data_IF_479064935608
#
_entry.id   IF_479064935608
#
_cell.length_a   1.000
_cell.length_b   1.000
_cell.length_c   1.000
_cell.angle_alpha   90.00
_cell.angle_beta   90.00
_cell.angle_gamma   90.00
#
_symmetry.space_group_name_H-M   'P 1'
#
loop_
_entity.id
_entity.type
_entity.pdbx_description
1 polymer ?
#
# COMPACT_ATOMS: atom_id res chain seq x y z
N UNK A 1 -34.87 -12.24 9.92
CA UNK A 1 -36.07 -11.73 10.66
C UNK A 1 -35.78 -10.74 12.17
N UNK A 2 -34.20 -11.13 12.60
CA UNK A 2 -33.92 -10.77 13.96
C UNK A 2 -34.06 -9.27 14.07
N UNK A 3 -33.69 -8.51 12.85
CA UNK A 3 -34.00 -6.67 13.00
C UNK A 3 -35.19 -6.16 12.47
N UNK A 4 -36.12 -7.00 12.95
CA UNK A 4 -37.61 -6.34 12.57
C UNK A 4 -38.60 -7.22 13.28
N UNK A 5 -38.06 -7.18 14.62
CA UNK A 5 -38.75 -7.18 15.47
C UNK A 5 -39.42 -8.58 15.75
N UNK A 6 -38.40 -9.60 15.75
CA UNK A 6 -38.71 -11.49 15.50
C UNK A 6 -39.76 -11.46 16.44
N UNK A 7 -39.26 -11.29 17.75
CA UNK A 7 -40.28 -11.15 19.35
C UNK A 7 -41.68 -11.33 18.65
N UNK A 8 -41.61 -9.66 18.56
CA UNK A 8 -43.12 -9.36 18.22
C UNK A 8 -44.02 -10.05 17.49
N UNK A 9 -43.23 -10.60 15.96
CA UNK A 9 -43.94 -11.59 15.32
C UNK A 9 -44.28 -12.75 15.91
N UNK A 10 -42.87 -13.40 16.36
CA UNK A 10 -43.42 -14.80 17.22
C UNK A 10 -44.42 -14.58 18.47
N UNK A 11 -44.89 -13.62 19.14
CA UNK A 11 -45.77 -13.32 20.01
C UNK A 11 -47.19 -13.37 19.15
N UNK A 12 -47.20 -12.49 18.57
CA UNK A 12 -48.49 -12.65 17.54
C UNK A 12 -48.85 -14.16 16.99
N UNK A 13 -47.64 -14.75 16.35
CA UNK A 13 -48.17 -15.96 15.70
C UNK A 13 -48.37 -16.88 17.39
N UNK A 14 -48.11 -17.31 17.77
CA UNK A 14 -48.10 -17.76 19.27
C UNK A 14 -50.23 -17.21 19.25
N UNK A 15 -50.24 -15.79 19.28
CA UNK A 15 -51.64 -15.38 19.86
C UNK A 15 -52.45 -15.89 18.57
N UNK A 16 -52.34 -16.31 17.71
CA UNK A 16 -52.99 -16.98 16.07
C UNK A 16 -53.01 -18.34 16.33
N UNK A 17 -52.75 -19.08 17.23
CA UNK A 17 -52.70 -20.30 17.42
C UNK A 17 -52.09 -21.68 16.46
N UNK A 18 -51.08 -20.67 15.57
CA UNK A 18 -50.24 -21.03 14.69
C UNK A 18 -49.49 -22.28 15.02
N UNK A 19 -49.64 -23.68 15.13
CA UNK A 19 -48.71 -24.95 15.36
C UNK A 19 -47.60 -24.54 14.18
N UNK A 20 -46.05 -24.92 14.52
CA UNK A 20 -44.63 -25.40 13.67
C UNK A 20 -45.08 -26.08 12.59
N UNK A 21 -44.77 -25.52 11.44
CA UNK A 21 -44.66 -26.10 10.32
C UNK A 21 -46.14 -25.52 9.26
N UNK A 22 -47.07 -25.13 9.91
CA UNK A 22 -47.92 -24.44 9.15
C UNK A 22 -47.81 -23.36 8.07
N UNK A 23 -47.93 -23.07 6.96
CA UNK A 23 -48.08 -22.04 5.91
C UNK A 23 -48.63 -21.00 6.59
N UNK A 24 -48.49 -20.03 6.25
CA UNK A 24 -48.77 -18.39 7.40
C UNK A 24 -49.39 -17.55 6.52
N UNK A 25 -50.54 -17.57 5.91
CA UNK A 25 -51.66 -17.37 4.90
C UNK A 25 -52.55 -16.32 5.34
N UNK A 26 -51.67 -15.50 6.31
CA UNK A 26 -52.88 -14.29 7.11
C UNK A 26 -52.10 -12.92 6.20
N UNK A 27 -53.54 -12.30 5.78
CA UNK A 27 -52.86 -10.72 4.84
C UNK A 27 -51.97 -9.64 5.66
N UNK A 28 -52.26 -9.90 6.87
CA UNK A 28 -51.29 -8.71 7.83
C UNK A 28 -49.63 -8.98 7.87
N UNK A 29 -49.56 -10.29 8.19
CA UNK A 29 -48.50 -10.97 7.80
C UNK A 29 -47.16 -10.76 6.34
N UNK A 30 -47.93 -11.33 5.53
CA UNK A 30 -47.29 -11.26 4.40
C UNK A 30 -47.36 -9.81 3.92
N UNK A 31 -47.93 -8.29 4.54
CA UNK A 31 -47.85 -6.87 4.33
C UNK A 31 -46.52 -6.68 5.20
N UNK A 32 -46.50 -7.07 6.26
CA UNK A 32 -45.00 -7.23 7.33
C UNK A 32 -44.10 -7.40 6.38
N UNK A 33 -44.16 -8.50 6.04
CA UNK A 33 -43.03 -9.49 4.73
C UNK A 33 -42.91 -8.36 4.04
N UNK A 34 -43.56 -8.00 3.46
CA UNK A 34 -42.90 -7.27 1.82
C UNK A 34 -42.99 -5.62 2.24
N UNK A 35 -42.83 -5.32 3.46
CA UNK A 35 -42.51 -3.79 3.73
C UNK A 35 -41.15 -4.23 4.71
N UNK A 36 -40.49 -5.36 5.10
CA UNK A 36 -39.62 -5.25 5.43
C UNK A 36 -38.82 -5.90 4.82
N UNK A 37 -38.82 -6.44 3.46
CA UNK A 37 -38.25 -6.82 2.35
C UNK A 37 -38.42 -5.31 1.79
N UNK A 38 -39.00 -4.19 1.64
CA UNK A 38 -38.46 -3.02 0.84
C UNK A 38 -37.47 -2.48 1.51
N UNK A 39 -37.92 -2.57 2.84
CA UNK A 39 -36.95 -1.86 3.82
C UNK A 39 -35.25 -2.23 3.75
N UNK A 40 -34.99 -3.70 3.37
CA UNK A 40 -34.26 -4.29 3.47
C UNK A 40 -33.48 -3.92 1.78
N UNK A 41 -34.27 -4.09 0.57
CA UNK A 41 -33.59 -3.82 -0.69
C UNK A 41 -33.39 -1.77 -0.36
N UNK A 42 -34.05 -1.15 0.16
CA UNK A 42 -33.93 0.16 0.18
C UNK A 42 -32.93 0.33 0.72
N UNK A 43 -31.97 -0.34 1.91
CA UNK A 43 -30.35 -0.19 2.93
C UNK A 43 -29.72 -0.82 1.55
N UNK A 44 -29.89 -1.78 0.61
CA UNK A 44 -29.10 -2.59 0.01
C UNK A 44 -28.81 -1.63 -0.99
N UNK A 45 -29.63 -0.73 -1.47
CA UNK A 45 -29.73 0.35 -2.34
C UNK A 45 -28.53 1.05 -2.02
N UNK A 46 -29.38 1.96 -1.02
CA UNK A 46 -27.98 3.10 -0.56
C UNK A 46 -26.99 2.67 -0.41
N UNK A 47 -26.76 1.33 0.19
CA UNK A 47 -25.63 0.94 0.50
C UNK A 47 -24.57 0.94 -1.07
N UNK A 48 -24.76 0.69 -1.84
CA UNK A 48 -24.60 0.09 -3.28
C UNK A 48 -24.47 1.52 -3.57
N UNK A 49 -25.11 2.43 -3.52
CA UNK A 49 -25.25 3.72 -3.87
C UNK A 49 -24.16 4.38 -3.26
N UNK A 50 -23.85 4.38 -2.11
CA UNK A 50 -22.63 5.27 -1.98
C UNK A 50 -21.45 4.40 -2.04
N UNK A 51 -20.96 3.42 -2.22
CA UNK A 51 -19.89 2.13 -2.64
C UNK A 51 -19.67 3.01 -4.24
N UNK A 52 -20.73 3.26 -5.10
CA UNK A 52 -20.52 3.84 -6.20
C UNK A 52 -20.11 5.00 -6.32
N UNK A 53 -20.49 6.04 -5.78
CA UNK A 53 -19.93 7.38 -4.85
C UNK A 53 -18.65 7.05 -5.07
N UNK A 54 -18.02 6.41 -3.97
CA UNK A 54 -16.98 6.44 -3.73
C UNK A 54 -15.91 5.84 -5.22
N UNK A 55 -16.45 4.95 -5.68
CA UNK A 55 -15.85 4.34 -6.88
C UNK A 55 -15.72 4.97 -8.04
N UNK A 56 -16.76 6.04 -8.26
CA UNK A 56 -16.54 6.70 -9.65
C UNK A 56 -14.97 7.74 -9.21
N UNK A 57 -14.92 8.35 -7.95
CA UNK A 57 -14.15 9.19 -8.12
C UNK A 57 -12.82 8.59 -8.61
N UNK A 58 -12.66 6.89 -7.85
CA UNK A 58 -11.17 6.07 -7.96
C UNK A 58 -11.13 5.88 -9.36
N UNK A 59 -12.51 5.80 -10.19
CA UNK A 59 -12.20 5.31 -11.61
C UNK A 59 -11.72 6.47 -12.32
N UNK A 60 -12.16 7.71 -11.92
CA UNK A 60 -11.45 9.17 -13.30
C UNK A 60 -10.38 9.30 -12.96
N UNK A 61 -9.72 8.81 -11.70
CA UNK A 61 -8.21 9.16 -11.59
C UNK A 61 -7.61 7.99 -12.23
N UNK A 62 -7.75 6.48 -12.37
CA UNK A 62 -7.75 5.53 -12.89
C UNK A 62 -7.88 5.74 -14.32
N UNK A 63 -8.42 6.13 -14.93
CA UNK A 63 -8.86 6.63 -16.26
C UNK A 63 -7.17 7.78 -16.83
N UNK A 64 -7.34 8.87 -15.66
CA UNK A 64 -6.05 9.57 -15.98
C UNK A 64 -4.64 9.21 -16.11
N UNK A 65 -4.83 8.27 -14.84
CA UNK A 65 -3.38 7.18 -14.94
C UNK A 65 -3.15 6.37 -16.42
N UNK A 66 -4.14 5.66 -16.04
CA UNK A 66 -4.18 4.52 -17.27
C UNK A 66 -3.99 5.75 -18.69
N UNK A 67 -4.52 6.62 -19.09
CA UNK A 67 -4.07 7.38 -19.96
C UNK A 67 -2.33 7.60 -20.22
N UNK A 68 -1.77 8.59 -19.40
CA UNK A 68 -0.43 9.05 -19.20
C UNK A 68 0.34 7.50 -19.56
N UNK A 69 0.06 6.19 -18.43
CA UNK A 69 0.89 5.12 -18.46
C UNK A 69 0.59 4.33 -20.19
N UNK A 70 -0.47 5.18 -20.91
CA UNK A 70 -0.57 4.90 -22.20
C UNK A 70 0.31 5.29 -23.21
N UNK A 71 0.35 6.50 -23.08
CA UNK A 71 1.20 7.25 -23.92
C UNK A 71 2.73 7.55 -23.43
N UNK A 72 2.86 6.92 -22.23
CA UNK A 72 4.54 6.56 -22.09
C UNK A 72 5.05 4.86 -23.29
N UNK A 73 3.84 4.21 -22.99
CA UNK A 73 3.78 3.10 -23.34
C UNK A 73 4.25 3.22 -25.13
N UNK A 74 3.57 4.03 -25.84
CA UNK A 74 3.27 3.98 -26.98
C UNK A 74 4.76 5.23 -27.30
N UNK A 75 5.50 5.72 -26.36
CA UNK A 75 6.50 6.46 -26.63
C UNK A 75 5.95 8.11 -26.84
N UNK A 76 4.85 8.07 -26.85
CA UNK A 76 4.04 9.92 -26.89
C UNK A 76 4.63 10.67 -26.09
N UNK A 77 4.96 10.01 -24.45
CA UNK A 77 5.61 11.08 -23.43
C UNK A 77 7.15 10.21 -23.33
N UNK A 78 7.69 11.44 -24.44
CA UNK A 78 9.34 11.02 -24.03
C UNK A 78 10.12 12.22 -24.20
N UNK A 79 10.98 12.53 -24.52
CA UNK A 79 11.91 13.89 -24.97
C UNK A 79 11.12 15.12 -24.17
N UNK A 80 10.16 15.87 -24.75
CA UNK A 80 9.56 16.73 -25.06
C UNK A 80 8.98 16.80 -23.94
N UNK A 81 8.21 15.87 -23.43
CA UNK A 81 7.39 15.58 -21.75
C UNK A 81 8.58 15.89 -20.97
N UNK A 82 9.28 15.30 -20.93
CA UNK A 82 10.77 15.41 -19.69
C UNK A 82 11.17 16.73 -19.73
N UNK A 83 11.48 17.46 -20.83
CA UNK A 83 12.21 18.59 -20.92
C UNK A 83 10.55 19.80 -20.26
N UNK A 84 9.65 19.84 -20.97
CA UNK A 84 8.19 20.50 -20.18
C UNK A 84 8.65 20.42 -18.69
N UNK A 85 8.41 18.97 -18.40
CA UNK A 85 8.40 18.96 -16.80
C UNK A 85 9.83 19.09 -15.71
N UNK A 86 10.96 19.50 -16.50
CA UNK A 86 11.78 20.00 -16.12
C UNK A 86 11.86 21.64 -16.15
N UNK A 87 11.37 22.06 -17.11
CA UNK A 87 11.02 23.62 -17.42
C UNK A 87 10.29 23.98 -16.08
N UNK A 88 9.16 23.45 -15.76
CA UNK A 88 8.08 23.77 -14.86
C UNK A 88 8.51 23.79 -13.28
N UNK A 89 10.00 22.37 -13.48
CA UNK A 89 10.58 22.43 -11.86
C UNK A 89 11.31 23.59 -12.11
N UNK A 90 12.28 24.16 -12.66
CA UNK A 90 13.18 24.95 -12.88
C UNK A 90 12.21 26.63 -12.44
N UNK A 91 11.26 26.54 -12.67
CA UNK A 91 10.46 27.47 -12.56
C UNK A 91 9.82 27.86 -11.49
N UNK A 92 9.48 26.72 -10.78
CA UNK A 92 8.94 26.35 -9.37
C UNK A 92 10.09 26.61 -8.28
N UNK A 93 11.51 26.31 -8.84
CA UNK A 93 12.94 27.04 -7.97
C UNK A 93 13.20 28.02 -7.89
N UNK A 94 12.99 28.49 -9.38
CA UNK A 94 13.37 30.34 -9.49
C UNK A 94 12.45 30.80 -8.42
N UNK A 95 10.80 30.45 -8.65
CA UNK A 95 10.25 31.39 -7.92
C UNK A 95 9.98 31.22 -6.35
N UNK A 96 10.62 30.02 -5.98
CA UNK A 96 11.04 29.77 -4.81
C UNK A 96 12.06 30.27 -3.79
N UNK A 97 13.30 30.51 -4.67
CA UNK A 97 14.04 30.76 -4.34
C UNK A 97 15.11 32.28 -4.77
N UNK A 98 14.21 32.98 -5.85
CA UNK A 98 15.17 34.06 -6.39
C UNK A 98 13.26 34.34 -7.30
N UNK A 99 12.45 34.84 -6.24
CA UNK A 99 11.34 35.33 -6.59
C UNK A 99 11.01 36.50 -6.85
N UNK A 100 10.53 36.71 -7.66
CA UNK A 100 9.76 38.78 -8.49
C UNK A 100 10.03 39.56 -7.71
N UNK A 101 9.14 39.52 -6.65
CA UNK A 101 9.63 40.68 -5.16
C UNK A 101 10.94 40.82 -4.49
N UNK A 102 11.99 40.64 -4.29
CA UNK A 102 13.32 39.69 -4.14
C UNK A 102 14.24 40.44 -4.65
N UNK A 103 14.93 41.11 -3.68
CA UNK A 103 16.15 41.85 -4.44
C UNK A 103 16.96 40.84 -4.99
N UNK A 104 17.64 41.05 -6.42
CA UNK A 104 19.12 39.88 -6.46
C UNK A 104 19.65 40.21 -5.11
N UNK A 105 20.24 40.69 -4.88
CA UNK A 105 20.92 40.40 -3.23
C UNK A 105 20.59 39.81 -2.31
N UNK A 106 19.26 38.78 -2.45
CA UNK A 106 18.67 38.44 -1.20
C UNK A 106 18.50 37.00 -1.63
N UNK A 107 18.72 36.90 -3.41
CA UNK A 107 18.29 35.54 -3.42
C UNK A 107 19.03 34.44 -2.85
N UNK A 108 18.31 33.53 -2.72
CA UNK A 108 19.19 32.31 -2.29
C UNK A 108 19.82 31.36 -3.28
N UNK A 109 20.91 31.39 -3.29
CA UNK A 109 21.73 31.17 -5.01
C UNK A 109 22.16 29.62 -4.25
N UNK A 110 22.84 29.80 -2.93
CA UNK A 110 22.67 28.31 -2.46
C UNK A 110 21.64 27.24 -2.19
N UNK A 111 20.13 27.81 -1.87
CA UNK A 111 19.69 26.72 -1.84
C UNK A 111 19.03 26.36 -3.66
N UNK A 112 19.46 27.46 -4.60
CA UNK A 112 19.02 26.86 -5.86
C UNK A 112 20.04 26.16 -6.21
N UNK A 113 20.84 26.32 -5.99
CA UNK A 113 22.17 25.14 -6.32
C UNK A 113 21.80 23.80 -5.99
N UNK A 114 21.36 23.80 -4.21
CA UNK A 114 21.32 22.76 -4.23
C UNK A 114 19.99 21.88 -4.50
N UNK A 115 19.13 22.67 -4.93
CA UNK A 115 17.90 21.94 -5.69
C UNK A 115 18.09 21.54 -6.77
N UNK A 116 18.91 22.74 -7.71
CA UNK A 116 19.62 21.82 -9.12
C UNK A 116 20.44 20.73 -8.86
N UNK A 117 21.29 20.62 -8.21
CA UNK A 117 21.74 19.27 -7.60
C UNK A 117 20.92 18.29 -7.79
N UNK A 118 19.86 18.66 -6.58
CA UNK A 118 18.68 17.52 -5.95
C UNK A 118 17.50 16.88 -7.32
N UNK A 119 17.83 17.75 -8.42
CA UNK A 119 16.68 17.43 -9.19
C UNK A 119 17.33 16.65 -10.73
N UNK A 120 18.42 17.62 -11.00
CA UNK A 120 19.02 17.39 -12.54
C UNK A 120 20.22 17.24 -12.33
N UNK A 121 21.13 16.93 -11.06
CA UNK A 121 22.66 15.95 -10.43
C UNK A 121 23.38 17.45 -11.21
N UNK A 122 23.39 19.06 -11.23
CA UNK A 122 23.92 19.71 -11.81
C UNK A 122 24.68 20.10 -10.78
N UNK A 123 26.03 20.11 -10.97
CA UNK A 123 27.12 20.69 -9.62
C UNK A 123 26.98 22.12 -9.82
N UNK A 124 27.33 22.70 -8.46
CA UNK A 124 27.65 24.08 -8.37
C UNK A 124 29.00 24.82 -9.24
N UNK A 125 29.41 24.28 -9.63
CA UNK A 125 30.73 24.42 -10.54
C UNK A 125 30.20 24.49 -12.47
N UNK A 126 29.35 23.61 -12.28
CA UNK A 126 28.58 23.51 -13.87
C UNK A 126 27.45 24.64 -13.63
N UNK A 127 27.19 25.63 -12.99
CA UNK A 127 26.23 26.86 -12.33
C UNK A 127 26.97 28.18 -13.50
N UNK A 128 27.78 28.19 -13.56
CA UNK A 128 28.11 28.93 -13.78
C UNK A 128 28.26 30.94 -12.65
N UNK A 129 28.64 31.99 -13.35
CA UNK A 129 28.29 32.93 -12.58
C UNK A 129 26.93 33.23 -12.45
N UNK A 130 26.21 32.89 -11.53
CA UNK A 130 24.97 33.31 -11.18
C UNK A 130 24.47 34.90 -10.92
N UNK A 131 25.69 35.63 -9.95
CA UNK A 131 25.06 36.57 -9.57
C UNK A 131 25.06 38.20 -10.09
N UNK A 132 25.81 37.55 -11.66
CA UNK A 132 25.59 38.73 -12.72
C UNK A 132 24.23 38.93 -13.77
N UNK A 133 23.71 37.93 -13.41
CA UNK A 133 22.25 37.85 -14.59
C UNK A 133 21.58 38.38 -13.80
N UNK A 134 20.18 38.51 -14.81
CA UNK A 134 19.42 39.32 -13.99
C UNK A 134 18.25 37.74 -14.35
N UNK A 135 17.06 37.86 -13.45
CA UNK A 135 16.42 37.00 -13.05
C UNK A 135 15.87 36.20 -14.40
N UNK A 136 14.95 36.77 -15.51
CA UNK A 136 15.10 36.11 -16.93
C UNK A 136 15.77 35.46 -17.76
N UNK A 137 17.60 36.08 -17.51
CA UNK A 137 18.53 35.26 -17.97
C UNK A 137 18.76 34.34 -17.07
N UNK A 138 18.86 34.24 -15.78
CA UNK A 138 19.34 33.36 -14.74
C UNK A 138 18.37 32.07 -15.11
N UNK A 139 16.96 32.33 -15.49
CA UNK A 139 16.08 31.58 -15.88
C UNK A 139 16.16 31.24 -17.28
N UNK A 140 16.61 31.44 -18.04
CA UNK A 140 16.86 31.05 -19.16
C UNK A 140 17.75 30.23 -19.29
N UNK A 141 19.17 30.33 -18.39
CA UNK A 141 20.80 30.00 -18.68
C UNK A 141 20.39 28.60 -17.79
N UNK A 142 19.46 28.39 -16.61
CA UNK A 142 19.30 27.15 -16.13
C UNK A 142 18.21 26.02 -16.71
N UNK A 143 17.22 26.44 -17.71
CA UNK A 143 16.91 25.88 -18.80
C UNK A 143 17.85 25.64 -19.61
N UNK A 144 18.77 26.15 -19.83
CA UNK A 144 19.57 25.66 -20.87
C UNK A 144 20.33 24.58 -20.34
N UNK A 145 20.84 24.66 -19.21
CA UNK A 145 21.36 23.91 -18.40
C UNK A 145 20.79 22.59 -18.64
N UNK A 146 19.92 22.65 -17.87
CA UNK A 146 19.07 21.05 -17.61
C UNK A 146 18.48 20.64 -18.98
N UNK A 147 18.87 21.32 -20.44
CA UNK A 147 18.50 21.05 -21.52
C UNK A 147 19.47 20.16 -22.51
N UNK A 148 21.18 21.08 -22.18
CA UNK A 148 22.20 20.01 -22.06
C UNK A 148 22.78 19.16 -21.44
N UNK A 149 22.19 18.87 -20.28
CA UNK A 149 22.79 17.81 -19.46
C UNK A 149 21.56 16.67 -20.02
N UNK A 150 20.54 16.80 -20.61
CA UNK A 150 19.61 15.77 -20.83
C UNK A 150 20.53 15.45 -22.59
N UNK A 151 20.68 16.60 -22.84
CA UNK A 151 21.05 15.84 -24.27
C UNK A 151 22.74 15.31 -24.38
N UNK A 152 23.69 15.58 -23.59
CA UNK A 152 24.85 15.21 -23.15
C UNK A 152 24.46 13.57 -23.04
N UNK A 153 23.10 12.87 -21.76
CA UNK A 153 23.05 11.81 -21.61
C UNK A 153 22.20 10.99 -22.53
N UNK A 154 21.67 12.30 -22.95
CA UNK A 154 20.68 10.80 -24.69
C UNK A 154 21.99 10.46 -25.67
N UNK A 155 22.59 11.58 -26.24
CA UNK A 155 23.87 11.28 -26.83
C UNK A 155 24.61 10.28 -26.49
N UNK A 156 24.91 9.95 -24.80
CA UNK A 156 25.90 8.98 -24.22
C UNK A 156 25.10 8.09 -24.65
N UNK A 157 23.96 7.59 -24.41
CA UNK A 157 23.02 6.54 -24.14
C UNK A 157 22.61 5.86 -25.39
N UNK A 158 22.60 7.05 -26.65
CA UNK A 158 21.99 6.42 -28.06
C UNK A 158 20.14 6.04 -28.38
N UNK A 159 20.00 4.98 -28.47
CA UNK A 159 18.82 4.50 -28.78
C UNK A 159 18.42 3.43 -27.60
N UNK A 160 18.98 3.33 -26.01
CA UNK A 160 19.12 3.00 -25.29
C UNK A 160 18.30 4.07 -24.23
N UNK A 161 18.30 5.67 -24.75
CA UNK A 161 17.91 6.54 -23.73
C UNK A 161 16.20 6.56 -24.00
N UNK A 162 15.55 6.08 -24.75
CA UNK A 162 14.20 5.79 -25.03
C UNK A 162 13.74 4.75 -24.16
N UNK A 163 14.57 3.63 -24.42
CA UNK A 163 13.84 2.63 -23.20
C UNK A 163 14.08 3.07 -21.77
N UNK A 164 15.00 3.16 -21.40
CA UNK A 164 15.32 4.07 -20.02
C UNK A 164 14.48 4.50 -19.50
N UNK A 165 14.11 5.83 -20.34
CA UNK A 165 13.44 7.01 -19.94
C UNK A 165 11.98 6.23 -19.77
N UNK A 166 11.17 5.28 -20.65
CA UNK A 166 10.01 4.60 -20.54
C UNK A 166 10.31 3.74 -19.44
N UNK A 167 10.93 2.98 -19.48
CA UNK A 167 11.00 1.87 -18.07
C UNK A 167 11.04 2.83 -16.52
N UNK A 168 11.59 4.13 -16.66
CA UNK A 168 11.88 4.76 -15.20
C UNK A 168 10.56 5.47 -15.22
N UNK A 169 9.79 6.26 -16.19
CA UNK A 169 8.52 6.32 -16.00
C UNK A 169 7.32 5.39 -15.60
N UNK A 170 7.49 4.29 -16.48
CA UNK A 170 6.51 3.53 -16.11
C UNK A 170 6.51 2.65 -14.17
N UNK A 171 7.66 2.62 -14.46
CA UNK A 171 8.14 2.38 -12.54
C UNK A 171 7.69 3.60 -11.34
N UNK A 172 7.62 4.58 -11.65
CA UNK A 172 7.32 5.71 -10.99
C UNK A 172 5.55 5.96 -10.67
N UNK A 173 5.49 5.86 -11.85
CA UNK A 173 3.79 5.88 -12.34
C UNK A 173 3.26 4.57 -11.40
N UNK A 174 4.02 3.57 -11.83
CA UNK A 174 3.11 2.87 -11.54
C UNK A 174 3.32 2.14 -9.78
N UNK A 175 4.30 2.85 -9.27
CA UNK A 175 4.73 2.45 -7.76
C UNK A 175 3.82 3.68 -7.04
N UNK A 176 3.95 4.95 -7.44
CA UNK A 176 3.11 6.15 -7.35
C UNK A 176 1.71 5.49 -7.22
N UNK A 177 1.07 5.23 -8.01
CA UNK A 177 -0.69 5.02 -8.28
C UNK A 177 -0.50 3.67 -6.89
N UNK A 178 0.16 2.65 -6.61
CA UNK A 178 0.03 1.89 -6.01
C UNK A 178 -0.05 2.11 -4.64
N UNK A 179 0.60 3.30 -3.97
CA UNK A 179 0.82 3.92 -2.80
C UNK A 179 -0.51 4.77 -2.88
N UNK A 180 -1.01 5.28 -3.96
CA UNK A 180 -1.92 6.33 -3.56
C UNK A 180 -3.63 5.35 -3.29
N UNK A 181 -3.48 4.21 -3.91
CA UNK A 181 -4.68 3.76 -4.34
C UNK A 181 -4.57 3.04 -2.84
N UNK A 182 -3.69 2.57 -1.89
CA UNK A 182 -3.99 2.00 -0.86
C UNK A 182 -3.86 3.31 0.52
N UNK A 183 -3.29 4.60 0.20
CA UNK A 183 -3.94 5.97 1.02
C UNK A 183 -5.36 6.06 0.59
N UNK A 184 -5.92 6.20 -0.88
CA UNK A 184 -7.79 5.84 -0.71
C UNK A 184 -8.26 5.45 -0.14
N UNK A 185 -7.80 4.22 0.16
CA UNK A 185 -8.83 2.71 0.68
C UNK A 185 -8.31 3.44 2.20
N UNK A 186 -7.50 3.79 3.02
CA UNK A 186 -7.17 4.37 4.26
C UNK A 186 -8.32 5.72 4.54
N UNK A 187 -8.34 6.26 3.28
CA UNK A 187 -9.02 7.60 3.52
C UNK A 187 -10.52 6.99 3.67
N UNK A 188 -11.07 6.54 3.12
CA UNK A 188 -12.42 5.64 2.77
C UNK A 188 -12.89 4.90 4.47
N UNK A 189 -11.88 4.38 4.78
CA UNK A 189 -12.64 3.69 5.89
C UNK A 189 -12.22 4.78 7.06
N UNK A 190 -11.53 6.09 7.13
CA UNK A 190 -11.74 7.15 8.46
C UNK A 190 -12.89 7.96 7.92
N UNK A 191 -12.97 8.34 6.44
CA UNK A 191 -13.93 9.48 6.39
C UNK A 191 -15.03 9.73 7.19
N UNK A 192 -16.14 8.34 7.42
CA UNK A 192 -17.20 8.22 8.14
C UNK A 192 -17.24 8.84 9.19
N UNK A 193 -16.01 9.10 10.20
CA UNK A 193 -15.96 9.67 11.16
C UNK A 193 -16.35 10.73 11.26
N UNK A 194 -15.65 12.00 10.03
CA UNK A 194 -16.16 13.31 9.76
C UNK A 194 -17.76 13.64 10.14
N UNK A 195 -18.51 13.01 9.97
CA UNK A 195 -19.55 12.84 10.01
C UNK A 195 -19.64 13.48 11.31
N UNK A 196 -19.67 13.02 12.47
CA UNK A 196 -19.32 13.55 13.76
C UNK A 196 -19.21 15.19 13.47
N UNK A 197 -18.36 15.51 12.73
CA UNK A 197 -18.10 17.17 12.66
C UNK A 197 -19.41 17.54 11.85
N UNK A 198 -20.75 17.08 11.54
CA UNK A 198 -21.71 17.81 10.96
C UNK A 198 -21.12 18.04 9.20
N UNK A 199 -20.09 17.47 9.01
CA UNK A 199 -19.61 17.48 7.05
C UNK A 199 -20.12 16.56 6.84
N UNK A 200 -20.52 16.53 5.16
CA UNK A 200 -20.91 15.47 4.77
C UNK A 200 -19.65 14.30 3.97
N UNK A 201 -19.18 13.48 4.54
CA UNK A 201 -18.62 12.67 4.45
C UNK A 201 -18.02 12.35 3.22
N UNK A 202 -19.09 12.34 2.02
CA UNK A 202 -18.76 12.39 0.69
C UNK A 202 -18.04 13.32 -0.02
N UNK A 203 -18.33 14.61 0.46
CA UNK A 203 -17.97 15.49 -0.41
C UNK A 203 -16.50 16.07 0.40
N UNK A 204 -16.35 15.92 1.44
CA UNK A 204 -14.51 15.42 2.39
C UNK A 204 -13.81 14.49 1.02
N UNK A 205 -14.65 13.59 0.93
CA UNK A 205 -13.65 12.34 0.30
C UNK A 205 -13.44 12.67 -0.80
N UNK A 206 -14.55 13.35 -1.52
CA UNK A 206 -13.78 13.92 -2.89
C UNK A 206 -12.99 14.85 -2.89
N UNK A 207 -13.27 15.83 -2.22
CA UNK A 207 -12.01 16.86 -1.94
C UNK A 207 -10.65 16.46 -1.20
N UNK A 208 -10.49 15.70 -0.29
CA UNK A 208 -9.40 14.82 0.08
C UNK A 208 -8.69 13.94 -0.47
N UNK A 209 -9.50 13.04 -1.79
CA UNK A 209 -8.84 12.10 -2.95
C UNK A 209 -8.22 12.96 -3.90
N UNK A 210 -9.08 14.19 -4.27
CA UNK A 210 -8.64 14.85 -4.92
C UNK A 210 -7.12 15.69 -5.09
N UNK A 211 -7.11 16.53 -3.97
CA UNK A 211 -5.93 16.88 -3.36
C UNK A 211 -5.02 15.75 -2.76
N UNK A 212 -5.12 14.98 -2.40
CA UNK A 212 -4.21 13.48 -2.77
C UNK A 212 -3.32 12.68 -4.12
N UNK A 213 -4.67 12.92 -5.04
CA UNK A 213 -4.36 13.06 -6.34
C UNK A 213 -3.29 14.00 -7.08
N UNK A 214 -3.49 15.15 -6.76
CA UNK A 214 -2.69 16.08 -7.60
C UNK A 214 -1.15 15.68 -6.49
N UNK A 215 -1.14 15.92 -5.51
CA UNK A 215 -0.12 15.51 -4.47
C UNK A 215 0.96 14.54 -5.06
N UNK A 216 0.30 13.34 -5.78
CA UNK A 216 0.96 12.37 -5.74
C UNK A 216 1.10 12.27 -7.72
N UNK A 217 0.46 13.39 -8.95
CA UNK A 217 0.84 13.78 -9.74
C UNK A 217 2.65 14.38 -9.69
N UNK A 218 1.59 15.87 -8.66
CA UNK A 218 3.63 16.43 -8.52
C UNK A 218 4.76 15.43 -8.36
N UNK A 219 3.96 14.36 -6.93
CA UNK A 219 5.55 13.80 -6.55
C UNK A 219 5.53 12.69 -7.95
N UNK A 220 5.20 12.17 -9.15
CA UNK A 220 5.54 11.55 -10.35
C UNK A 220 6.22 12.39 -11.04
N UNK A 221 5.85 13.48 -11.54
CA UNK A 221 6.97 14.37 -11.87
C UNK A 221 8.51 14.58 -11.57
N UNK A 222 8.34 15.43 -10.07
CA UNK A 222 9.72 14.99 -9.19
C UNK A 222 9.86 14.01 -9.50
N UNK A 223 9.55 12.88 -8.85
CA UNK A 223 10.73 11.43 -8.79
C UNK A 223 11.04 10.43 -10.37
N UNK A 224 10.13 11.20 -11.63
CA UNK A 224 10.85 10.73 -12.67
C UNK A 224 11.90 11.63 -12.83
N UNK A 225 12.14 13.20 -12.80
CA UNK A 225 13.35 14.30 -13.27
C UNK A 225 14.63 13.33 -12.47
N UNK A 226 14.30 13.14 -10.92
CA UNK A 226 15.64 13.00 -9.86
C UNK A 226 15.63 11.56 -10.10
N UNK A 227 15.14 10.76 -11.16
CA UNK A 227 15.57 9.52 -11.34
C UNK A 227 15.87 9.40 -12.14
N UNK A 228 15.93 10.19 -13.36
CA UNK A 228 15.96 10.34 -14.86
C UNK A 228 17.46 10.67 -14.72
N UNK A 229 17.65 12.47 -14.13
CA UNK A 229 19.08 12.70 -14.21
C UNK A 229 20.07 12.09 -13.49
N UNK A 230 19.74 11.22 -12.66
CA UNK A 230 20.30 10.37 -11.63
C UNK A 230 21.29 9.59 -12.04
N UNK A 231 20.19 8.54 -12.28
CA UNK A 231 20.73 7.00 -13.15
C UNK A 231 21.14 6.85 -14.00
N UNK A 232 21.98 5.73 -13.66
CA UNK A 232 23.20 5.57 -15.26
C UNK A 232 21.91 3.67 -15.32
N UNK A 233 21.95 3.46 -16.86
CA UNK A 233 21.55 2.22 -17.33
C UNK A 233 22.99 1.40 -16.58
N UNK A 234 22.87 0.21 -16.54
CA UNK A 234 23.76 -0.94 -15.93
C UNK A 234 24.17 -1.25 -17.41
N UNK A 235 25.05 -1.52 -17.20
CA UNK A 235 25.75 -2.19 -18.48
C UNK A 235 25.74 -3.85 -18.34
N UNK A 236 25.43 -4.79 -19.56
CA UNK A 236 25.66 -5.68 -19.45
C UNK A 236 26.52 -6.58 -18.85
N UNK A 237 27.65 -6.32 -18.57
CA UNK A 237 28.43 -6.67 -17.48
C UNK A 237 28.18 -6.62 -16.13
N UNK A 238 27.57 -5.29 -15.76
CA UNK A 238 26.94 -4.89 -14.64
C UNK A 238 25.26 -5.95 -13.95
N UNK A 239 24.73 -5.94 -14.83
CA UNK A 239 23.69 -6.87 -14.90
C UNK A 239 24.30 -8.26 -15.14
N UNK A 240 24.77 -9.06 -15.46
CA UNK A 240 25.57 -9.97 -15.03
C UNK A 240 25.84 -10.13 -14.33
N UNK A 241 26.47 -9.60 -13.41
CA UNK A 241 27.09 -9.64 -12.19
C UNK A 241 26.00 -9.33 -11.11
N UNK A 242 24.61 -8.27 -10.86
CA UNK A 242 23.92 -8.68 -10.95
C UNK A 242 22.84 -9.73 -10.60
N UNK A 243 22.63 -10.20 -11.96
CA UNK A 243 21.94 -11.66 -11.97
C UNK A 243 22.99 -12.61 -10.79
N UNK A 244 24.16 -12.48 -10.98
CA UNK A 244 25.26 -13.73 -10.79
C UNK A 244 25.17 -13.71 -9.08
N UNK A 245 24.86 -12.22 -8.25
CA UNK A 245 24.50 -11.99 -7.02
C UNK A 245 23.45 -12.12 -6.63
N UNK A 246 22.34 -12.06 -7.18
CA UNK A 246 20.89 -12.14 -7.03
C UNK A 246 20.85 -13.68 -7.05
N UNK A 247 21.13 -14.64 -8.05
CA UNK A 247 21.18 -16.50 -8.21
C UNK A 247 21.78 -17.32 -6.63
N UNK A 248 23.09 -16.19 -6.39
CA UNK A 248 23.51 -16.68 -5.12
C UNK A 248 23.11 -16.25 -3.82
N UNK A 249 22.39 -15.30 -3.80
CA UNK A 249 21.72 -14.78 -2.21
C UNK A 249 20.42 -15.41 -2.23
N UNK A 250 19.59 -16.08 -3.23
CA UNK A 250 18.47 -16.99 -3.57
C UNK A 250 18.95 -18.47 -3.32
N UNK A 251 20.30 -18.49 -3.22
CA UNK A 251 20.67 -20.04 -3.07
C UNK A 251 20.84 -20.08 -1.80
N UNK A 252 21.85 -18.94 -1.18
CA UNK A 252 21.86 -18.80 0.03
C UNK A 252 20.54 -18.98 0.89
N UNK A 253 19.70 -18.42 0.73
CA UNK A 253 18.15 -17.83 1.21
C UNK A 253 17.83 -19.19 1.34
N UNK A 254 17.47 -19.96 0.34
CA UNK A 254 17.09 -21.42 0.27
C UNK A 254 17.38 -22.13 0.64
N UNK A 255 19.16 -22.50 1.19
CA UNK A 255 19.81 -23.25 2.29
C UNK A 255 19.52 -22.85 3.68
N UNK A 256 19.72 -21.90 3.72
CA UNK A 256 18.96 -21.68 5.10
C UNK A 256 17.56 -21.90 5.85
N UNK A 257 16.73 -21.99 4.15
CA UNK A 257 15.05 -22.27 4.98
C UNK A 257 14.98 -23.91 5.07
N UNK A 258 15.70 -24.42 4.12
CA UNK A 258 16.18 -26.02 3.96
C UNK A 258 16.79 -26.46 5.08
N UNK A 259 17.96 -25.64 5.83
CA UNK A 259 18.12 -26.41 7.58
C UNK A 259 17.42 -26.15 8.45
N UNK A 260 16.80 -24.64 8.28
CA UNK A 260 15.83 -24.41 9.21
C UNK A 260 14.07 -25.24 9.49
N UNK A 261 13.89 -26.10 8.09
CA UNK A 261 13.43 -26.71 7.96
C UNK A 261 13.60 -28.03 8.30
N UNK A 262 15.01 -28.78 7.82
CA UNK A 262 15.29 -30.01 8.58
C UNK A 262 15.50 -29.68 10.02
N UNK A 263 15.80 -28.97 10.86
CA UNK A 263 15.85 -28.38 11.98
C UNK A 263 14.74 -28.74 12.61
N UNK A 264 13.62 -28.01 12.80
CA UNK A 264 12.64 -28.02 12.76
C UNK A 264 11.88 -29.55 12.75
N UNK A 265 11.93 -30.10 12.03
CA UNK A 265 11.49 -31.94 11.82
C UNK A 265 12.45 -32.25 12.90
N UNK A 266 13.82 -32.22 12.91
CA UNK A 266 14.56 -32.71 14.28
C UNK A 266 14.55 -32.73 15.43
N UNK A 267 13.60 -31.17 15.67
CA UNK A 267 12.80 -30.69 16.95
C UNK A 267 11.68 -31.51 17.02
N UNK A 268 11.18 -31.47 16.40
CA UNK A 268 9.21 -32.06 16.36
C UNK A 268 10.01 -33.77 16.76
N UNK A 269 11.00 -34.59 16.32
CA UNK A 269 11.15 -36.05 16.11
C UNK A 269 12.02 -36.32 17.52
N UNK A 270 12.14 -34.82 18.43
CA UNK A 270 12.78 -35.92 20.06
C UNK A 270 11.23 -36.12 20.58
N UNK A 271 11.44 -37.47 21.31
CA UNK A 271 11.06 -38.14 22.08
C UNK A 271 10.15 -37.20 23.17
N UNK A 272 9.16 -36.43 23.12
CA UNK A 272 8.68 -35.57 24.35
C UNK A 272 8.56 -37.04 25.63
N UNK A 273 9.12 -36.61 26.65
CA UNK A 273 8.93 -37.57 27.74
C UNK A 273 7.49 -37.65 28.21
N UNK A 274 6.85 -38.42 27.81
CA UNK A 274 5.41 -38.53 28.24
C UNK A 274 5.38 -38.47 29.87
N UNK A 275 4.92 -37.23 30.53
CA UNK A 275 4.82 -37.05 32.03
C UNK A 275 3.29 -38.20 32.08
N UNK A 276 3.43 -39.03 32.75
CA UNK A 276 2.35 -40.05 33.59
C UNK A 276 1.77 -38.90 33.98
N UNK A 277 0.69 -38.56 33.98
CA UNK A 277 -0.36 -37.95 34.73
C UNK A 277 -0.80 -38.38 36.35
N UNK A 278 -0.30 -39.49 36.58
CA UNK A 278 -0.82 -40.74 37.42
C UNK A 278 -0.16 -40.36 38.88
N UNK A 279 -0.55 -40.06 40.10
CA UNK A 279 0.11 -39.75 41.11
C UNK A 279 1.10 -41.40 41.53
N UNK A 280 2.27 -41.39 41.71
CA UNK A 280 2.71 -42.61 42.11
C UNK A 280 2.54 -42.76 43.60
N UNK A 281 2.17 -43.71 43.68
CA UNK A 281 1.33 -44.24 44.59
C UNK A 281 2.58 -44.53 45.81
N UNK A 282 3.04 -44.34 46.65
CA UNK A 282 4.73 -44.67 47.47
C UNK A 282 4.32 -45.58 48.19
N UNK A 283 5.62 -46.74 48.57
CA UNK A 283 5.58 -48.00 48.74
C UNK A 283 5.45 -48.47 50.15
N UNK A 284 4.86 -47.20 50.57
CA UNK A 284 4.19 -46.90 52.35
C UNK A 284 2.98 -46.58 52.13
N UNK A 285 2.27 -45.71 51.50
CA UNK A 285 0.95 -45.26 50.89
C UNK A 285 -0.17 -46.83 51.50
N UNK A 286 -1.19 -46.00 51.51
CA UNK A 286 -2.17 -47.03 51.43
C UNK A 286 -2.88 -47.72 50.20
N UNK A 287 -2.79 -48.42 49.97
CA UNK A 287 -3.67 -48.93 48.92
C UNK A 287 -4.65 -48.56 47.77
N UNK A 288 -4.65 -48.02 46.86
CA UNK A 288 -6.14 -47.64 46.67
C UNK A 288 -6.94 -48.61 46.36
N UNK A 289 -6.73 -49.71 46.27
CA UNK A 289 -7.71 -50.55 46.20
C UNK A 289 -8.66 -50.95 47.21
N UNK A 290 -8.59 -49.63 48.00
CA UNK A 290 -9.42 -49.83 49.51
C UNK A 290 -9.37 -50.81 50.65
N UNK A 291 -8.44 -52.12 50.80
CA UNK A 291 -7.84 -52.62 51.48
C UNK A 291 -7.17 -52.55 53.37
N UNK A 292 -6.90 -51.28 53.36
CA UNK A 292 -6.44 -50.93 54.57
C UNK A 292 -5.05 -50.81 54.69
N UNK A 293 -4.41 -52.09 53.76
CA UNK A 293 -2.86 -52.15 53.83
C UNK A 293 -2.36 -51.26 53.11
N UNK A 294 -0.78 -51.34 53.30
CA UNK A 294 0.15 -50.52 52.78
C UNK A 294 0.42 -51.04 51.25
N UNK A 295 0.46 -50.15 50.35
CA UNK A 295 1.17 -50.53 48.45
C UNK A 295 1.66 -52.01 49.13
N UNK A 296 3.11 -52.18 49.62
CA UNK A 296 4.17 -53.34 49.52
C UNK A 296 3.51 -54.28 49.87
N UNK A 297 2.59 -54.30 50.70
CA UNK A 297 1.95 -55.54 50.91
C UNK A 297 0.63 -56.13 50.82
N UNK A 298 0.10 -55.42 49.54
CA UNK A 298 -0.78 -55.30 48.92
C UNK A 298 -0.83 -55.35 46.95
N UNK A 299 -1.06 -54.98 46.44
CA UNK A 299 -0.98 -54.52 44.81
C UNK A 299 0.80 -54.35 44.39
N UNK A 300 1.75 -54.02 45.47
CA UNK A 300 2.37 -53.86 45.59
C UNK A 300 3.83 -55.06 46.00
N UNK A 301 3.23 -56.04 46.06
CA UNK A 301 3.61 -57.45 46.37
C UNK A 301 4.23 -58.06 45.07
N UNK A 302 3.19 -58.04 44.56
CA UNK A 302 3.30 -58.67 43.08
C UNK A 302 3.98 -58.01 42.17
N UNK A 303 4.77 -56.84 41.86
CA UNK A 303 5.26 -55.93 41.07
C UNK A 303 6.73 -56.57 41.08
N UNK A 304 7.09 -57.41 41.91
CA UNK A 304 8.22 -57.64 42.23
C UNK A 304 9.14 -59.05 42.02
N UNK A 305 8.14 -59.46 41.40
CA UNK A 305 8.47 -60.84 39.95
C UNK A 305 8.33 -60.32 38.85
N UNK A 306 8.99 -59.75 37.96
CA UNK A 306 9.09 -59.53 36.61
C UNK A 306 10.68 -59.14 36.18
#
# INVERSE_FOLDING_TARGET
MRIFGGDRVKNLMGRLGMEHGEPIEHRMVTRAIERAQKQVEGRNFESRKHLLEYDDVMNKQREAIYSLRKEILLGEAGKDYVLERADDVVDFVMDTQCGQKVDAQDWDLGALATDMLAYFDIQVGELGDLESLALEELREHLKGLVTTKYEEKSQRLGAIMQLFERDIMLRVVDHAWKEHLLGLDHLKEGINLRGYAQRDPKQEYKKESYEAFQLMKERIEDQILKTLFRMEPMTEEQMEEERRRRAEAFRKRFQLSAAAASAAEAAEARPQTVKHAGSKVGRNDPCPCGSGKKYKKCHGATAAVS
#
